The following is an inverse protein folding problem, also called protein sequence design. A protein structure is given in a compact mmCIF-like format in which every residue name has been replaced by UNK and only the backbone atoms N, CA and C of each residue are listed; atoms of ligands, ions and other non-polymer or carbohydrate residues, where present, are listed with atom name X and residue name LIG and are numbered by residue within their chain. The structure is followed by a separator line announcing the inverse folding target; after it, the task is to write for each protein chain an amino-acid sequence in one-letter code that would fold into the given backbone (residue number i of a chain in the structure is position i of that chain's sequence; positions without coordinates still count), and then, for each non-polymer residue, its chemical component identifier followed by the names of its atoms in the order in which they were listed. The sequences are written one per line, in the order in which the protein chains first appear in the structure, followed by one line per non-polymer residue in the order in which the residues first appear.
data_IF_880966266127
#
_entry.id   IF_880966266127
#
_cell.length_a   1.000
_cell.length_b   1.000
_cell.length_c   1.000
_cell.angle_alpha   90.00
_cell.angle_beta   90.00
_cell.angle_gamma   90.00
#
_symmetry.space_group_name_H-M   'P 1'
#
loop_
_entity.id
_entity.type
_entity.pdbx_description
1 polymer ?
#
# COMPACT_ATOMS: atom_id res chain seq x y z
N UNK A 1 74.65 -52.74 13.07
CA UNK A 1 73.45 -51.73 14.22
C UNK A 1 73.17 -50.61 12.58
N UNK A 2 71.95 -50.65 12.62
CA UNK A 2 70.92 -49.61 11.68
C UNK A 2 69.72 -49.42 12.07
N UNK A 3 70.05 -47.92 12.46
CA UNK A 3 68.97 -47.22 13.70
C UNK A 3 68.03 -46.62 12.43
N UNK A 4 66.65 -47.02 12.63
CA UNK A 4 65.45 -46.92 11.14
C UNK A 4 65.17 -45.60 12.19
N UNK A 5 65.01 -44.39 11.71
CA UNK A 5 64.32 -42.58 11.72
C UNK A 5 63.33 -43.31 11.47
N UNK A 6 62.04 -43.37 11.74
CA UNK A 6 60.43 -42.82 11.69
C UNK A 6 60.20 -41.30 11.13
N UNK A 7 60.07 -41.18 9.94
CA UNK A 7 59.69 -39.78 10.02
C UNK A 7 57.99 -39.34 10.54
N UNK A 8 58.26 -38.34 11.52
CA UNK A 8 56.99 -38.23 12.47
C UNK A 8 55.99 -37.50 11.38
N UNK A 9 55.13 -37.89 11.28
CA UNK A 9 53.88 -36.76 10.52
C UNK A 9 53.58 -35.62 10.99
N UNK A 10 53.79 -34.46 10.14
CA UNK A 10 53.51 -33.43 10.32
C UNK A 10 51.98 -32.94 9.39
N UNK A 11 50.94 -33.50 9.49
CA UNK A 11 49.63 -33.55 9.14
C UNK A 11 48.50 -32.69 9.72
N UNK A 12 48.53 -32.93 11.24
CA UNK A 12 47.99 -32.44 11.64
C UNK A 12 47.37 -30.98 11.78
N UNK A 13 48.86 -29.97 11.77
CA UNK A 13 47.98 -28.32 11.81
C UNK A 13 47.64 -27.90 10.49
N UNK A 14 47.66 -28.73 9.55
CA UNK A 14 46.94 -28.33 8.01
C UNK A 14 45.60 -28.97 8.02
N UNK A 15 45.26 -29.50 8.75
CA UNK A 15 43.83 -30.26 9.13
C UNK A 15 42.89 -29.81 9.78
N UNK A 16 43.78 -29.17 11.33
CA UNK A 16 42.86 -28.34 11.79
C UNK A 16 43.09 -27.07 11.15
N UNK A 17 43.77 -25.99 10.55
CA UNK A 17 43.27 -24.68 9.59
C UNK A 17 42.62 -25.12 8.65
N UNK A 18 42.29 -26.05 8.07
CA UNK A 18 41.16 -26.75 7.18
C UNK A 18 40.27 -26.42 7.82
N UNK A 19 39.99 -26.88 9.26
CA UNK A 19 38.74 -27.22 10.07
C UNK A 19 38.00 -25.85 10.79
N UNK A 20 38.91 -25.16 11.09
CA UNK A 20 38.84 -23.70 11.18
C UNK A 20 37.92 -23.13 10.25
N UNK A 21 38.60 -23.13 9.07
CA UNK A 21 38.57 -22.00 7.95
C UNK A 21 36.77 -22.13 7.59
N UNK A 22 36.47 -23.78 7.64
CA UNK A 22 35.35 -24.17 7.42
C UNK A 22 33.95 -23.43 8.49
N UNK A 23 34.84 -23.52 9.78
CA UNK A 23 33.82 -23.21 10.33
C UNK A 23 33.65 -22.10 10.51
N UNK A 24 34.56 -20.84 9.97
CA UNK A 24 34.44 -19.03 9.96
C UNK A 24 33.74 -19.03 8.44
N UNK A 25 33.59 -19.82 7.56
CA UNK A 25 32.72 -20.11 6.87
C UNK A 25 31.19 -20.29 7.00
N UNK A 26 31.17 -21.24 7.86
CA UNK A 26 29.71 -21.49 7.75
C UNK A 26 29.11 -20.78 8.98
N UNK A 27 29.95 -19.84 9.82
CA UNK A 27 29.56 -19.15 10.77
C UNK A 27 29.03 -17.84 10.02
N UNK A 28 30.26 -17.49 8.84
CA UNK A 28 29.59 -16.04 8.05
C UNK A 28 28.55 -16.25 7.30
N UNK A 29 28.25 -17.79 6.78
CA UNK A 29 27.19 -17.98 6.20
C UNK A 29 25.54 -18.18 6.65
N UNK A 30 26.08 -18.52 8.06
CA UNK A 30 24.73 -18.42 9.13
C UNK A 30 24.67 -16.47 9.78
N UNK A 31 25.76 -15.96 9.54
CA UNK A 31 25.09 -14.49 9.72
C UNK A 31 24.76 -13.90 8.69
N UNK A 32 24.80 -14.35 7.50
CA UNK A 32 24.31 -13.79 6.05
C UNK A 32 23.17 -14.19 5.93
N UNK A 33 22.85 -15.22 6.08
CA UNK A 33 21.51 -16.12 5.94
C UNK A 33 20.56 -15.14 7.25
N UNK A 34 20.81 -15.03 8.46
CA UNK A 34 20.10 -14.62 9.72
C UNK A 34 19.76 -13.16 9.31
N UNK A 35 20.98 -12.34 8.55
CA UNK A 35 21.05 -10.92 8.20
C UNK A 35 20.09 -10.67 7.10
N UNK A 36 19.89 -11.61 6.13
CA UNK A 36 19.35 -11.06 4.51
C UNK A 36 17.99 -12.05 4.97
N UNK A 37 17.70 -12.74 5.98
CA UNK A 37 16.57 -13.36 6.34
C UNK A 37 15.53 -12.34 7.87
N UNK A 38 16.42 -11.35 8.32
CA UNK A 38 15.78 -10.26 9.37
C UNK A 38 15.84 -9.15 8.51
N UNK A 39 16.22 -9.14 7.04
CA UNK A 39 15.75 -7.92 6.52
C UNK A 39 14.20 -8.15 5.99
N UNK A 40 13.74 -9.15 6.05
CA UNK A 40 12.51 -9.35 5.84
C UNK A 40 11.59 -8.98 6.82
N UNK A 41 11.96 -9.21 8.32
CA UNK A 41 11.59 -8.94 9.69
C UNK A 41 11.81 -7.45 9.91
N UNK A 42 10.82 -6.77 9.51
CA UNK A 42 10.62 -5.34 10.04
C UNK A 42 9.44 -5.96 10.85
N UNK A 43 9.15 -5.27 12.07
CA UNK A 43 7.99 -5.60 13.15
C UNK A 43 7.18 -4.38 12.85
N UNK A 44 6.08 -4.99 11.98
CA UNK A 44 5.46 -4.18 11.20
C UNK A 44 4.57 -3.38 12.37
N UNK A 45 4.44 -2.33 12.02
CA UNK A 45 3.68 -1.71 13.48
C UNK A 45 2.33 -2.12 13.67
N UNK A 46 1.79 -2.78 14.67
CA UNK A 46 0.69 -3.15 14.76
C UNK A 46 -0.30 -2.31 15.09
N UNK A 47 -1.18 -2.81 14.09
CA UNK A 47 -2.48 -1.98 14.21
C UNK A 47 -3.42 -2.00 15.38
N UNK A 48 -3.69 -1.43 16.32
CA UNK A 48 -4.00 -1.73 17.50
C UNK A 48 -5.72 -1.67 17.67
N UNK A 49 -6.45 -0.12 17.12
CA UNK A 49 -7.99 0.13 17.10
C UNK A 49 -8.43 -0.58 15.76
N UNK A 50 -8.46 -0.99 14.60
CA UNK A 50 -8.38 -1.29 13.38
C UNK A 50 -8.18 -2.91 13.10
N UNK A 51 -8.71 -3.25 12.28
CA UNK A 51 -8.14 -4.77 11.63
C UNK A 51 -7.31 -4.45 10.81
N UNK A 52 -6.22 -5.58 11.61
CA UNK A 52 -5.37 -5.67 10.46
C UNK A 52 -5.21 -6.82 9.31
N UNK A 53 -4.65 -6.25 8.26
CA UNK A 53 -4.35 -7.18 7.11
C UNK A 53 -3.22 -7.94 7.25
N UNK A 54 -2.78 -8.53 7.61
CA UNK A 54 -2.18 -9.62 7.55
C UNK A 54 -1.72 -10.73 6.98
N UNK A 55 -0.73 -10.93 5.43
CA UNK A 55 0.47 -9.75 5.00
C UNK A 55 -0.80 -8.78 4.05
N UNK A 56 -0.08 -7.38 4.17
CA UNK A 56 -0.75 -6.71 3.50
C UNK A 56 -1.02 -7.53 1.57
N UNK A 57 -2.44 -6.36 1.30
CA UNK A 57 -2.34 -7.06 0.01
C UNK A 57 -2.82 -5.96 -0.92
N UNK A 58 -1.94 -6.62 -1.80
CA UNK A 58 -1.55 -5.27 -3.29
C UNK A 58 -3.35 -5.14 -3.72
N UNK A 59 -3.05 -3.80 -4.18
CA UNK A 59 -4.03 -3.18 -4.54
C UNK A 59 -4.00 -3.86 -6.05
N UNK A 60 -5.29 -4.47 -6.66
CA UNK A 60 -5.28 -4.96 -7.93
C UNK A 60 -5.17 -3.72 -9.12
N UNK A 61 -5.12 -3.80 -10.26
CA UNK A 61 -4.51 -3.05 -11.40
C UNK A 61 -6.16 -2.54 -11.81
N UNK A 62 -6.27 -1.30 -11.57
CA UNK A 62 -7.68 -0.49 -11.77
C UNK A 62 -7.47 0.93 -12.49
N UNK A 63 -8.27 1.17 -13.17
CA UNK A 63 -8.93 2.74 -13.55
C UNK A 63 -9.77 3.29 -13.17
N UNK A 64 -9.58 4.23 -12.69
CA UNK A 64 -10.83 4.95 -11.83
C UNK A 64 -10.63 6.10 -12.82
N UNK A 65 -12.28 6.84 -12.69
CA UNK A 65 -12.66 8.13 -13.18
C UNK A 65 -12.96 8.97 -12.42
N UNK A 66 -11.90 9.78 -11.68
CA UNK A 66 -12.02 11.13 -10.90
C UNK A 66 -13.22 12.21 -11.53
N UNK A 67 -13.85 12.36 -10.12
CA UNK A 67 -14.94 13.57 -10.33
C UNK A 67 -14.53 14.84 -10.23
N UNK A 68 -14.25 15.78 -11.00
CA UNK A 68 -13.72 17.35 -10.75
C UNK A 68 -14.76 17.75 -8.85
N UNK A 69 -14.21 17.89 -8.04
CA UNK A 69 -14.74 18.71 -7.30
C UNK A 69 -14.36 19.99 -6.91
N UNK A 70 -13.55 20.62 -7.80
CA UNK A 70 -13.31 21.95 -8.17
C UNK A 70 -13.67 22.52 -9.46
N UNK A 71 -14.68 23.86 -8.84
CA UNK A 71 -15.28 24.76 -8.94
C UNK A 71 -14.93 25.50 -10.49
N UNK A 72 -14.31 24.70 -11.75
CA UNK A 72 -14.04 25.36 -12.73
C UNK A 72 -15.55 24.83 -14.20
N UNK A 73 -16.28 24.86 -13.32
CA UNK A 73 -17.47 24.30 -14.90
C UNK A 73 -16.92 23.48 -15.73
N UNK A 74 -16.61 23.28 -16.04
CA UNK A 74 -16.26 22.30 -16.95
C UNK A 74 -17.03 21.32 -17.10
N UNK A 75 -17.79 21.50 -18.48
CA UNK A 75 -18.77 20.38 -18.34
C UNK A 75 -18.26 18.71 -18.23
N UNK A 76 -18.80 17.94 -17.47
CA UNK A 76 -18.66 16.47 -16.87
C UNK A 76 -18.31 15.70 -18.02
N UNK A 77 -17.99 16.06 -19.26
CA UNK A 77 -17.82 15.17 -20.48
C UNK A 77 -16.76 15.40 -20.99
N UNK A 78 -15.67 16.77 -20.75
CA UNK A 78 -15.05 16.63 -21.85
C UNK A 78 -12.83 16.60 -21.33
N UNK A 79 -13.25 16.35 -20.26
CA UNK A 79 -11.44 16.11 -19.65
C UNK A 79 -11.79 14.71 -18.88
N UNK A 80 -12.34 13.78 -18.30
CA UNK A 80 -12.29 12.80 -17.93
C UNK A 80 -10.79 12.31 -17.40
N UNK A 81 -10.32 13.06 -16.02
CA UNK A 81 -8.92 12.30 -15.56
C UNK A 81 -9.93 10.84 -15.02
N UNK A 82 -8.26 10.17 -15.20
CA UNK A 82 -8.30 8.75 -14.91
C UNK A 82 -7.01 8.52 -13.96
N UNK A 83 -7.34 7.86 -12.93
CA UNK A 83 -6.28 7.17 -12.21
C UNK A 83 -6.03 5.70 -11.97
N UNK A 84 -5.13 5.08 -12.07
CA UNK A 84 -4.91 3.84 -11.44
C UNK A 84 -4.38 3.47 -10.29
N UNK A 85 -3.61 2.45 -10.01
CA UNK A 85 -3.22 1.91 -9.26
C UNK A 85 -1.60 2.78 -8.53
N UNK A 86 -1.47 3.59 -9.48
CA UNK A 86 -0.06 3.98 -9.17
C UNK A 86 -0.75 5.55 -8.20
N UNK A 87 -1.86 5.63 -8.38
CA UNK A 87 -2.41 7.09 -7.30
C UNK A 87 -2.44 7.02 -6.37
N UNK A 88 -2.61 5.24 -5.44
CA UNK A 88 -2.63 5.22 -4.06
C UNK A 88 -0.95 5.05 -3.82
N UNK A 89 -0.25 5.12 -4.70
CA UNK A 89 1.24 4.96 -4.22
C UNK A 89 1.57 6.28 -3.97
N UNK A 90 2.90 6.44 -3.27
CA UNK A 90 3.16 7.18 -2.51
C UNK A 90 2.58 8.01 -1.21
N UNK A 91 1.55 8.22 -1.04
CA UNK A 91 0.68 8.28 0.11
C UNK A 91 -0.44 7.57 1.14
N UNK A 92 -0.31 7.78 2.14
CA UNK A 92 -1.29 7.12 3.10
C UNK A 92 -2.35 7.58 2.52
N UNK A 93 -3.65 6.47 2.21
CA UNK A 93 -4.89 6.84 1.66
C UNK A 93 -5.67 6.05 2.43
N UNK A 94 -6.71 6.86 2.88
CA UNK A 94 -7.65 6.44 3.49
C UNK A 94 -9.29 6.17 2.51
N UNK A 95 -9.04 5.17 2.38
CA UNK A 95 -10.31 4.81 1.42
C UNK A 95 -11.66 4.88 1.77
N UNK A 96 -12.89 5.14 1.50
CA UNK A 96 -14.13 5.19 1.70
C UNK A 96 -14.97 4.31 0.08
N UNK A 97 -15.56 3.45 0.11
CA UNK A 97 -16.15 2.85 -0.52
C UNK A 97 -17.71 2.65 0.02
N UNK A 98 -18.86 3.71 -0.70
CA UNK A 98 -19.89 3.63 -0.50
C UNK A 98 -21.07 4.08 -1.52
N UNK A 99 -22.36 4.24 -1.67
CA UNK A 99 -23.26 4.41 -2.34
C UNK A 99 -22.79 6.03 -2.42
N UNK A 100 -22.97 6.70 -3.87
CA UNK A 100 -22.69 8.20 -4.30
C UNK A 100 -24.10 8.97 -3.83
N UNK A 101 -24.70 8.59 -3.41
CA UNK A 101 -25.37 9.83 -2.30
C UNK A 101 -24.92 9.93 -1.07
N UNK A 102 -24.29 9.31 -0.83
CA UNK A 102 -23.45 9.46 0.62
C UNK A 102 -24.78 9.36 1.89
N UNK A 103 -25.16 8.49 2.42
CA UNK A 103 -26.18 9.04 3.60
C UNK A 103 -25.57 9.38 4.91
N UNK A 104 -26.37 9.40 5.81
CA UNK A 104 -25.73 9.55 7.30
C UNK A 104 -24.55 8.90 7.76
N UNK A 105 -24.31 7.90 7.72
CA UNK A 105 -23.02 7.17 7.63
C UNK A 105 -22.51 7.16 7.02
N UNK A 106 -21.69 7.13 5.60
CA UNK A 106 -21.09 7.65 4.59
C UNK A 106 -20.24 9.11 4.93
N UNK A 107 -20.96 9.80 5.17
CA UNK A 107 -20.59 11.04 6.17
C UNK A 107 -20.01 11.23 7.43
N UNK A 108 -20.58 10.21 8.32
CA UNK A 108 -19.96 9.96 9.14
C UNK A 108 -18.48 9.55 8.98
N UNK A 109 -18.52 8.69 8.46
CA UNK A 109 -16.94 8.21 8.07
C UNK A 109 -16.39 8.72 7.20
N UNK A 110 -16.26 9.28 6.37
CA UNK A 110 -15.96 10.34 5.90
C UNK A 110 -15.33 11.66 6.50
N UNK A 111 -16.30 12.01 7.89
CA UNK A 111 -15.84 12.58 8.65
C UNK A 111 -14.97 13.11 9.49
N UNK A 112 -14.78 11.27 9.75
CA UNK A 112 -13.85 10.52 10.71
C UNK A 112 -12.32 10.60 10.10
N UNK A 113 -12.66 10.28 9.09
CA UNK A 113 -11.21 10.78 7.66
C UNK A 113 -10.74 11.78 7.78
N UNK A 114 -11.75 13.08 7.48
CA UNK A 114 -11.29 14.19 7.37
C UNK A 114 -10.89 14.64 9.06
N UNK A 115 -10.87 14.28 10.28
CA UNK A 115 -10.65 14.99 11.31
C UNK A 115 -9.06 13.87 11.74
N UNK A 116 -8.87 12.65 11.22
CA UNK A 116 -7.86 12.11 11.43
C UNK A 116 -7.02 13.12 10.33
N UNK A 117 -6.87 13.17 9.38
CA UNK A 117 -6.08 14.15 8.33
C UNK A 117 -6.06 15.17 8.91
N UNK A 118 -6.47 16.24 9.26
CA UNK A 118 -6.42 17.20 9.90
C UNK A 118 -5.46 17.25 11.51
N UNK A 119 -5.96 16.47 11.88
CA UNK A 119 -5.07 16.05 13.08
C UNK A 119 -3.62 15.79 12.80
N UNK A 120 -3.20 15.00 12.01
CA UNK A 120 -1.90 15.50 11.21
C UNK A 120 -0.95 16.18 11.34
N UNK A 121 -1.32 17.29 11.36
CA UNK A 121 -1.12 18.42 11.15
C UNK A 121 0.07 18.57 9.73
N UNK A 122 1.39 18.30 10.01
CA UNK A 122 2.62 18.85 9.56
C UNK A 122 2.84 17.75 8.16
N UNK A 123 1.97 16.36 8.42
CA UNK A 123 1.72 15.54 7.74
C UNK A 123 1.22 15.12 7.21
N UNK A 124 -0.40 15.44 7.52
CA UNK A 124 -1.05 15.61 6.23
C UNK A 124 -1.18 15.67 4.72
N UNK A 125 0.05 16.14 4.19
CA UNK A 125 0.20 15.92 2.93
C UNK A 125 0.39 14.79 2.76
N UNK A 126 0.51 13.80 3.62
CA UNK A 126 1.45 12.19 3.29
C UNK A 126 0.27 11.64 3.51
N UNK A 127 -0.66 11.94 3.78
CA UNK A 127 -2.81 11.49 3.67
C UNK A 127 -3.19 11.92 2.64
N UNK A 128 -4.15 11.53 1.71
CA UNK A 128 -4.99 11.50 0.91
C UNK A 128 -6.33 10.51 1.98
N UNK A 129 -7.39 11.46 1.33
CA UNK A 129 -9.13 11.07 1.61
C UNK A 129 -9.65 10.57 0.20
N UNK A 130 -9.89 9.17 -0.31
CA UNK A 130 -10.44 8.78 -1.29
C UNK A 130 -12.06 8.43 -0.80
N UNK A 131 -12.81 8.87 -1.70
CA UNK A 131 -14.40 8.17 -1.83
C UNK A 131 -14.46 7.56 -2.73
N UNK A 132 -14.89 6.33 -3.44
CA UNK A 132 -15.33 5.49 -4.14
C UNK A 132 -16.42 5.34 -3.90
N UNK A 133 -17.59 6.50 -5.18
CA UNK A 133 -18.90 6.63 -5.17
C UNK A 133 -19.80 5.51 -6.03
N UNK A 134 -20.05 4.64 -5.40
CA UNK A 134 -20.94 3.40 -6.23
C UNK A 134 -22.00 4.32 -6.60
N UNK A 135 -22.76 4.15 -8.37
CA UNK A 135 -24.00 4.84 -8.61
C UNK A 135 -23.68 6.14 -9.01
N UNK A 136 -24.73 6.97 -9.13
CA UNK A 136 -24.83 7.96 -8.91
C UNK A 136 -24.49 8.95 -7.56
N UNK A 137 -23.11 10.01 -8.26
CA UNK A 137 -22.50 10.67 -7.11
C UNK A 137 -22.38 12.29 -7.80
N UNK A 138 -22.56 12.99 -7.21
CA UNK A 138 -22.62 13.57 -5.65
C UNK A 138 -23.42 14.41 -5.35
N UNK A 139 -24.09 15.24 -4.41
CA UNK A 139 -24.63 16.13 -4.46
C UNK A 139 -23.29 17.77 -4.41
N UNK A 140 -23.76 18.63 -5.10
CA UNK A 140 -22.44 19.87 -5.35
C UNK A 140 -22.32 20.37 -3.76
N UNK A 141 -23.44 20.58 -3.10
CA UNK A 141 -22.89 20.91 -1.65
C UNK A 141 -22.14 19.91 -0.68
N UNK A 142 -22.69 18.57 -1.07
CA UNK A 142 -22.03 17.46 -0.53
C UNK A 142 -19.89 17.45 -0.92
N UNK A 143 -19.74 18.26 -2.45
CA UNK A 143 -18.68 17.44 -3.06
C UNK A 143 -17.80 19.52 -2.43
N UNK A 144 -18.62 20.47 -2.11
CA UNK A 144 -17.83 21.69 -1.98
C UNK A 144 -17.77 21.24 0.20
N UNK A 145 -18.52 20.68 0.96
CA UNK A 145 -18.27 20.69 2.15
C UNK A 145 -16.62 19.54 2.01
N UNK A 146 -16.52 18.71 1.56
CA UNK A 146 -15.64 18.30 1.06
C UNK A 146 -13.93 18.59 0.55
N UNK A 147 -13.65 19.86 0.41
CA UNK A 147 -12.53 20.15 0.16
C UNK A 147 -11.35 19.28 -0.79
N UNK A 148 -10.71 18.52 0.19
CA UNK A 148 -9.42 17.26 -0.09
C UNK A 148 -9.76 15.99 0.11
N UNK A 149 -11.25 15.81 -0.58
CA UNK A 149 -11.67 14.44 -0.68
C UNK A 149 -11.17 14.35 -2.31
N UNK A 150 -10.55 13.64 -2.88
CA UNK A 150 -10.80 12.66 -4.23
C UNK A 150 -11.75 11.92 -4.29
N UNK A 151 -13.19 11.97 -4.67
CA UNK A 151 -13.86 11.69 -5.24
C UNK A 151 -13.77 10.57 -7.06
N UNK A 152 -14.41 9.61 -6.93
CA UNK A 152 -14.31 8.86 -7.60
C UNK A 152 -14.87 7.96 -7.98
N UNK A 153 -15.60 7.59 -9.19
CA UNK A 153 -16.67 6.78 -9.77
C UNK A 153 -16.23 5.73 -9.68
N UNK A 154 -16.99 4.81 -9.04
CA UNK A 154 -16.87 3.53 -9.83
C UNK A 154 -17.87 2.94 -10.81
N UNK A 155 -16.76 2.43 -11.88
CA UNK A 155 -17.29 1.87 -13.09
C UNK A 155 -17.17 0.98 -12.55
N UNK A 156 -16.95 -0.24 -14.34
CA UNK A 156 -16.74 -1.77 -14.48
C UNK A 156 -15.26 -2.13 -13.91
N UNK A 157 -14.57 -1.18 -14.24
CA UNK A 157 -13.10 -1.24 -13.84
C UNK A 157 -12.83 -1.33 -12.21
N UNK A 158 -13.75 -0.69 -11.43
CA UNK A 158 -13.35 -0.86 -10.36
C UNK A 158 -13.81 -2.18 -9.79
N UNK A 159 -14.14 -2.80 -10.13
CA UNK A 159 -14.76 -4.41 -9.44
C UNK A 159 -14.03 -5.48 -8.97
N UNK A 160 -12.59 -5.48 -9.28
CA UNK A 160 -12.05 -5.97 -8.79
C UNK A 160 -11.30 -5.79 -7.46
N UNK A 161 -11.41 -4.16 -7.09
CA UNK A 161 -11.25 -3.95 -6.07
C UNK A 161 -12.12 -3.48 -4.76
N UNK A 162 -13.93 -3.77 -5.45
CA UNK A 162 -14.56 -3.80 -4.65
C UNK A 162 -14.93 -5.59 -4.48
N UNK A 163 -14.34 -6.42 -4.90
CA UNK A 163 -14.00 -7.45 -4.79
C UNK A 163 -13.13 -8.23 -4.00
N UNK A 164 -11.60 -7.34 -3.71
CA UNK A 164 -10.46 -7.66 -3.11
C UNK A 164 -11.54 -6.82 -1.72
N UNK A 165 -12.40 -5.49 -1.33
CA UNK A 165 -12.67 -4.78 0.37
C UNK A 165 -13.51 -6.14 0.53
N UNK A 166 -15.04 -6.50 -0.34
CA UNK A 166 -15.31 -7.19 0.18
C UNK A 166 -15.41 -8.84 0.75
N UNK A 167 -14.02 -9.30 0.08
CA UNK A 167 -13.78 -10.30 0.60
C UNK A 167 -13.05 -10.43 2.29
N UNK A 168 -12.37 -9.24 2.05
CA UNK A 168 -11.50 -8.76 3.68
C UNK A 168 -12.45 -8.61 4.83
N UNK A 169 -13.74 -7.81 4.43
CA UNK A 169 -14.71 -7.52 5.15
C UNK A 169 -15.96 -8.78 5.24
N UNK A 170 -15.53 -10.14 4.54
CA UNK A 170 -16.92 -11.20 4.11
C UNK A 170 -17.83 -10.45 4.13
N UNK A 171 -17.99 -9.54 3.68
CA UNK A 171 -19.72 -8.99 3.29
C UNK A 171 -19.43 -7.46 2.00
N UNK A 172 -20.63 -7.37 1.37
CA UNK A 172 -20.47 -5.95 0.13
C UNK A 172 -19.70 -4.98 1.09
N UNK A 173 -18.82 -4.22 -0.08
CA UNK A 173 -17.94 -3.45 1.06
C UNK A 173 -18.83 -2.04 0.33
N UNK A 174 -19.16 -1.99 -0.23
CA UNK A 174 -20.10 -1.04 -0.91
C UNK A 174 -21.10 -0.34 0.18
N UNK A 175 -21.41 -1.36 1.27
CA UNK A 175 -22.52 -1.44 2.46
C UNK A 175 -21.86 -1.61 3.60
N UNK A 176 -20.73 -1.72 3.47
CA UNK A 176 -19.91 -2.02 4.72
C UNK A 176 -20.05 -0.87 5.93
N UNK A 177 -19.84 0.16 5.19
CA UNK A 177 -19.50 1.92 5.47
C UNK A 177 -17.82 1.73 6.54
N UNK A 178 -17.25 0.53 5.71
CA UNK A 178 -15.79 1.23 6.68
C UNK A 178 -14.46 2.02 5.67
N UNK A 179 -13.87 2.38 6.78
CA UNK A 179 -12.29 3.50 6.04
C UNK A 179 -11.67 1.92 6.13
N UNK A 180 -10.95 1.74 4.95
CA UNK A 180 -9.95 1.18 4.24
C UNK A 180 -8.34 1.93 4.48
N UNK A 181 -7.24 1.44 4.79
CA UNK A 181 -6.30 2.11 4.80
C UNK A 181 -5.34 1.28 3.82
N UNK A 182 -4.70 2.16 2.98
CA UNK A 182 -4.09 1.93 2.32
C UNK A 182 -2.33 2.39 2.42
N UNK A 183 -1.20 1.45 2.39
CA UNK A 183 -0.25 2.42 2.58
C UNK A 183 0.84 2.76 1.10
N UNK A 184 2.02 3.80 1.53
CA UNK A 184 2.37 4.32 0.31
C UNK A 184 2.86 3.52 -1.01
N UNK A 185 2.90 2.05 -0.62
CA UNK A 185 3.70 0.65 -1.74
C UNK A 185 2.13 1.09 -3.02
N UNK A 186 1.00 1.02 -1.74
CA UNK A 186 -0.07 0.59 -2.92
C UNK A 186 -0.75 -0.36 -2.52
N UNK A 187 -0.72 -1.06 -0.77
CA UNK A 187 -1.08 -2.36 -0.10
C UNK A 187 -1.86 -1.94 0.75
N UNK A 188 -3.36 -2.50 0.60
CA UNK A 188 -4.42 -2.81 2.00
C UNK A 188 -3.78 -3.60 2.63
N UNK A 189 -3.69 -2.05 4.16
CA UNK A 189 -2.82 -2.56 5.38
C UNK A 189 -3.86 -2.82 6.75
N UNK A 190 -5.25 -2.18 6.65
CA UNK A 190 -6.10 -2.35 7.45
C UNK A 190 -7.32 -1.53 7.27
N UNK A 191 -8.41 -2.00 7.78
CA UNK A 191 -10.04 -1.68 7.52
C UNK A 191 -10.31 -1.25 9.03
N UNK A 192 -10.99 -0.24 9.04
CA UNK A 192 -11.40 0.24 10.37
C UNK A 192 -13.40 0.42 10.46
N UNK A 193 -13.76 -0.37 11.60
CA UNK A 193 -15.40 0.15 11.29
C UNK A 193 -16.17 1.46 11.83
N UNK A 194 -17.58 1.03 11.00
CA UNK A 194 -18.22 2.75 10.99
C UNK A 194 -17.84 3.47 12.28
N UNK A 195 -17.68 2.54 13.27
CA UNK A 195 -17.94 3.34 14.73
C UNK A 195 -16.79 3.64 15.40
N UNK A 196 -15.64 3.59 14.17
CA UNK A 196 -14.21 3.47 14.66
C UNK A 196 -14.28 5.48 15.10
N UNK A 197 -13.20 5.42 16.16
CA UNK A 197 -13.56 6.72 16.51
C UNK A 197 -11.68 7.74 16.17
N UNK A 198 -11.83 8.93 15.39
CA UNK A 198 -10.67 9.57 15.05
C UNK A 198 -9.44 9.50 15.78
N UNK A 199 -9.84 9.32 16.97
CA UNK A 199 -8.53 9.22 17.74
C UNK A 199 -7.45 7.60 17.28
N UNK A 200 -8.75 6.95 17.58
CA UNK A 200 -8.09 5.11 16.94
C UNK A 200 -7.26 4.93 15.71
N UNK A 201 -8.15 5.63 15.01
CA UNK A 201 -7.32 5.94 13.40
C UNK A 201 -6.28 6.51 13.12
N UNK A 202 -6.58 7.32 13.97
CA UNK A 202 -4.73 8.90 14.41
C UNK A 202 -3.36 7.53 14.59
N UNK A 203 -3.92 7.36 16.20
CA UNK A 203 -2.67 6.03 16.36
C UNK A 203 -2.68 5.44 15.65
N UNK A 204 -3.24 4.23 14.99
CA UNK A 204 -2.37 3.36 14.18
C UNK A 204 -2.06 3.85 13.01
N UNK A 205 -2.32 4.73 12.82
CA UNK A 205 -2.07 5.77 11.51
C UNK A 205 -0.42 6.43 11.67
N UNK A 206 -0.16 7.10 12.67
CA UNK A 206 1.08 7.82 12.81
C UNK A 206 1.86 6.31 13.32
N UNK A 207 1.76 5.39 13.93
CA UNK A 207 2.22 4.36 14.26
C UNK A 207 2.83 3.68 12.98
N UNK A 208 2.31 3.40 12.13
CA UNK A 208 2.54 2.87 10.76
C UNK A 208 3.43 3.61 9.97
N UNK A 209 2.62 4.79 9.91
CA UNK A 209 3.80 6.17 9.09
C UNK A 209 5.28 6.25 10.31
N UNK A 210 5.54 6.08 11.01
CA UNK A 210 6.64 6.49 11.75
C UNK A 210 7.64 4.80 11.68
N UNK A 211 6.80 3.46 11.36
CA UNK A 211 7.67 2.35 10.91
C UNK A 211 7.33 2.15 9.39
N UNK A 212 6.51 2.97 8.82
CA UNK A 212 7.16 2.45 7.49
C UNK A 212 8.45 3.14 7.02
N UNK A 213 9.23 2.52 6.89
CA UNK A 213 10.45 3.00 6.33
C UNK A 213 9.82 2.81 4.43
N UNK A 214 10.22 3.85 3.55
CA UNK A 214 9.96 3.81 2.39
C UNK A 214 11.56 3.05 1.51
N UNK A 215 11.57 1.62 2.08
CA UNK A 215 12.33 1.24 1.61
C UNK A 215 11.56 1.11 -0.15
N UNK A 216 12.62 2.44 -0.78
CA UNK A 216 12.59 2.54 -2.26
C UNK A 216 12.75 1.17 -2.88
N UNK A 217 11.83 0.65 -3.24
CA UNK A 217 11.46 0.01 -4.58
C UNK A 217 12.58 0.29 -6.20
N UNK A 218 13.69 0.54 -6.55
CA UNK A 218 14.35 0.46 -7.63
C UNK A 218 13.17 0.56 -8.37
N UNK A 219 12.40 1.85 -9.07
CA UNK A 219 11.80 2.09 -10.45
C UNK A 219 12.15 0.73 -11.25
N UNK A 220 11.28 0.36 -11.26
CA UNK A 220 11.42 -0.61 -12.44
C UNK A 220 10.62 0.43 -13.85
N UNK A 221 12.02 0.73 -14.38
CA UNK A 221 10.66 1.43 -15.70
C UNK A 221 9.90 0.88 -16.29
N UNK A 222 8.94 1.84 -16.24
CA UNK A 222 7.49 1.58 -17.15
C UNK A 222 7.95 0.94 -18.36
N UNK A 223 7.70 -0.01 -18.90
CA UNK A 223 7.80 -0.47 -19.96
C UNK A 223 7.54 0.22 -21.28
N UNK A 224 8.46 0.39 -21.67
CA UNK A 224 7.93 1.62 -23.20
C UNK A 224 7.09 1.16 -24.12
N UNK A 225 6.07 1.24 -24.15
CA UNK A 225 4.90 1.00 -25.22
C UNK A 225 6.19 0.96 -26.66
N UNK A 226 5.93 -0.10 -27.54
CA UNK A 226 6.19 0.38 -28.19
C UNK A 226 5.49 0.92 -29.32
N UNK A 227 6.55 1.79 -30.20
CA UNK A 227 5.43 2.85 -30.58
C UNK A 227 5.08 2.03 -32.64
N UNK A 228 3.63 2.29 -32.63
CA UNK A 228 2.97 1.91 -33.32
C UNK A 228 3.96 2.25 -34.81
N UNK A 229 4.68 1.27 -35.66
CA UNK A 229 4.76 1.67 -36.90
C UNK A 229 3.98 2.56 -37.68
N UNK A 230 4.44 3.29 -38.60
CA UNK A 230 4.12 4.12 -39.46
C UNK A 230 3.50 3.54 -40.66
N UNK A 231 1.89 3.26 -40.94
CA UNK A 231 1.36 2.67 -41.73
C UNK A 231 1.89 3.63 -43.03
N UNK A 232 2.36 2.90 -44.17
CA UNK A 232 2.60 3.07 -45.14
C UNK A 232 1.10 2.94 -46.20
N UNK A 233 0.56 4.13 -46.68
CA UNK A 233 -0.16 4.32 -47.60
C UNK A 233 0.49 4.24 -49.00
N UNK A 234 0.62 3.21 -50.01
CA UNK A 234 0.88 2.63 -50.75
C UNK A 234 -0.89 2.90 -51.56
N UNK A 235 -0.52 4.21 -53.07
CA UNK A 235 -1.44 4.47 -53.70
C UNK A 235 -2.37 3.81 -54.63
#
# INVERSE_FOLDING_TARGET
MSEHIQPHGESRPRRFLVALGLLLIAAAAVVLYLYHGHAAWHPRAEVKHGEAIDPPIPLPNLTLRLLDTGGTGRAMDEAAEYTDRDFFRRKWTLLYWGLGVCPERCQASLDVARQVRIALNRDMDRVQRVFIADGACCAMDFLHAQQDLVTVRAGSDASPLLALLSRVDRMNASVADRIYLIDPAGDLVASYAPDAKPQAVLEDLKQLMDSFHVDARPNTPAAKTPAAAPQTTDD
#
